data_IF_648278441815
#
_entry.id   IF_648278441815
#
_cell.length_a   1.000
_cell.length_b   1.000
_cell.length_c   1.000
_cell.angle_alpha   90.00
_cell.angle_beta   90.00
_cell.angle_gamma   90.00
#
_symmetry.space_group_name_H-M   'P 1'
#
loop_
_entity.id
_entity.type
_entity.pdbx_description
1 polymer ?
#
# COMPACT_ATOMS: atom_id res chain seq x y z
N UNK A 1 -19.07 -26.76 -6.61
CA UNK A 1 -18.02 -26.22 -6.53
C UNK A 1 -17.71 -25.04 -5.73
N UNK A 2 -17.37 -24.34 -4.87
CA UNK A 2 -17.29 -22.95 -4.51
C UNK A 2 -16.30 -22.36 -5.97
N UNK A 3 -16.65 -21.46 -6.17
CA UNK A 3 -15.31 -20.62 -7.20
C UNK A 3 -14.31 -20.20 -5.63
N UNK A 4 -13.62 -20.88 -5.65
CA UNK A 4 -11.93 -20.07 -4.75
C UNK A 4 -11.54 -18.85 -4.94
N UNK A 5 -12.30 -17.46 -4.42
CA UNK A 5 -11.45 -16.14 -4.92
C UNK A 5 -10.05 -16.14 -5.32
N UNK A 6 -10.21 -15.51 -6.54
CA UNK A 6 -8.88 -15.33 -7.07
C UNK A 6 -8.17 -14.46 -5.76
N UNK A 7 -6.51 -14.37 -6.28
CA UNK A 7 -6.21 -12.69 -5.82
C UNK A 7 -6.23 -11.08 -6.00
N UNK A 8 -6.94 -11.48 -7.58
CA UNK A 8 -7.53 -9.89 -8.23
C UNK A 8 -8.92 -9.78 -7.30
N UNK A 9 -9.50 -11.29 -7.07
CA UNK A 9 -11.05 -10.22 -6.81
C UNK A 9 -10.66 -10.32 -5.37
N UNK A 10 -9.68 -11.03 -4.86
CA UNK A 10 -9.23 -10.33 -3.17
C UNK A 10 -9.41 -8.72 -3.08
N UNK A 11 -7.83 -8.63 -3.96
CA UNK A 11 -7.56 -7.64 -3.89
C UNK A 11 -8.39 -6.07 -4.58
N UNK A 12 -8.95 -6.34 -5.57
CA UNK A 12 -10.72 -5.46 -5.49
C UNK A 12 -11.81 -5.51 -5.03
N UNK A 13 -12.07 -6.43 -4.20
CA UNK A 13 -13.33 -6.18 -3.19
C UNK A 13 -12.03 -5.66 -1.65
N UNK A 14 -11.23 -5.92 -1.42
CA UNK A 14 -10.24 -5.15 -0.21
C UNK A 14 -9.81 -4.07 -0.20
N UNK A 15 -9.30 -3.61 -1.70
CA UNK A 15 -8.31 -1.92 -2.08
C UNK A 15 -8.77 -1.97 -3.66
N UNK A 16 -10.12 -1.69 -3.84
CA UNK A 16 -11.13 -1.73 -5.03
C UNK A 16 -9.80 -0.20 -5.90
N UNK A 17 -9.39 0.63 -5.10
CA UNK A 17 -8.99 1.89 -5.41
C UNK A 17 -7.30 1.31 -5.64
N UNK A 18 -6.30 0.39 -5.27
CA UNK A 18 -5.16 0.33 -5.90
C UNK A 18 -5.39 -1.01 -7.15
N UNK A 19 -6.38 -1.72 -6.52
CA UNK A 19 -6.93 -2.75 -7.97
C UNK A 19 -7.05 -2.03 -8.90
N UNK A 20 -8.07 -0.67 -9.07
CA UNK A 20 -8.38 0.12 -10.27
C UNK A 20 -6.71 0.65 -11.25
N UNK A 21 -6.28 1.19 -10.04
CA UNK A 21 -4.55 1.08 -10.74
C UNK A 21 -3.52 0.39 -11.79
N UNK A 22 -4.17 -1.21 -10.98
CA UNK A 22 -3.50 -2.43 -11.93
C UNK A 22 -3.94 -2.55 -12.75
N UNK A 23 -5.17 -1.78 -13.50
CA UNK A 23 -5.64 -1.68 -14.81
C UNK A 23 -5.65 -1.08 -15.96
N UNK A 24 -3.91 0.17 -15.11
CA UNK A 24 -3.12 0.95 -16.60
C UNK A 24 -1.87 -0.05 -16.48
N UNK A 25 -1.85 -1.17 -15.50
CA UNK A 25 -0.38 -1.90 -16.17
C UNK A 25 -0.86 -2.93 -17.68
N UNK A 26 -0.01 -2.62 -18.66
CA UNK A 26 -0.05 -2.87 -19.82
C UNK A 26 0.61 -4.24 -19.59
N UNK A 27 1.77 -4.92 -18.60
CA UNK A 27 2.12 -6.01 -18.95
C UNK A 27 1.80 -7.14 -17.95
N UNK A 28 1.10 -8.03 -18.05
CA UNK A 28 0.04 -8.96 -17.99
C UNK A 28 0.75 -9.19 -16.24
N UNK A 29 2.02 -10.13 -16.80
CA UNK A 29 3.06 -10.18 -15.36
C UNK A 29 2.80 -9.35 -14.43
N UNK A 30 3.76 -8.16 -15.08
CA UNK A 30 4.14 -7.37 -14.06
C UNK A 30 2.16 -7.02 -13.20
N UNK A 31 1.16 -7.10 -13.96
CA UNK A 31 0.10 -6.48 -13.51
C UNK A 31 -0.19 -7.46 -12.13
N UNK A 32 -0.16 -9.07 -12.15
CA UNK A 32 -0.52 -9.89 -11.94
C UNK A 32 0.75 -10.53 -10.71
N UNK A 33 1.88 -9.60 -10.38
CA UNK A 33 2.60 -9.58 -9.21
C UNK A 33 2.49 -8.40 -8.65
N UNK A 34 1.97 -7.21 -9.27
CA UNK A 34 1.61 -5.96 -8.54
C UNK A 34 0.09 -6.46 -7.65
N UNK A 35 -0.22 -7.32 -8.44
CA UNK A 35 -1.85 -7.50 -7.32
C UNK A 35 -1.32 -8.70 -6.37
N UNK A 36 -0.55 -9.41 -6.52
CA UNK A 36 0.17 -9.83 -5.87
C UNK A 36 0.77 -9.27 -4.64
N UNK A 37 1.66 -8.36 -4.83
CA UNK A 37 1.94 -7.30 -3.45
C UNK A 37 0.90 -6.81 -2.61
N UNK A 38 -0.10 -6.23 -3.39
CA UNK A 38 -1.21 -5.60 -2.62
C UNK A 38 -1.99 -6.58 -2.00
N UNK A 39 -2.39 -8.12 -2.50
CA UNK A 39 -2.41 -9.32 -1.78
C UNK A 39 -1.47 -9.15 -0.51
N UNK A 40 -0.67 -9.50 -0.48
CA UNK A 40 0.13 -9.12 0.73
C UNK A 40 -0.07 -8.26 1.80
N UNK A 41 -0.07 -7.29 1.15
CA UNK A 41 -0.14 -5.37 2.04
C UNK A 41 -1.55 -6.35 2.93
N UNK A 42 -2.72 -6.51 2.38
CA UNK A 42 -4.06 -6.54 2.81
C UNK A 42 -3.82 -7.82 4.27
N UNK A 43 -2.87 -8.99 3.51
CA UNK A 43 -2.47 -9.91 4.92
C UNK A 43 -2.31 -9.52 5.62
N UNK A 44 -0.72 -8.68 6.07
CA UNK A 44 -0.18 -7.91 6.44
C UNK A 44 -1.12 -6.64 7.31
N UNK A 45 -1.12 -5.96 6.65
CA UNK A 45 -2.56 -4.92 7.28
C UNK A 45 -3.78 -5.51 8.46
N UNK A 46 -3.93 -6.74 7.72
CA UNK A 46 -5.44 -6.93 8.65
C UNK A 46 -5.04 -7.62 10.15
N UNK A 47 -3.39 -8.36 10.29
CA UNK A 47 -3.34 -8.96 11.36
C UNK A 47 -3.55 -8.24 12.74
N UNK A 48 -3.35 -7.36 12.92
CA UNK A 48 -3.20 -6.81 14.01
C UNK A 48 -5.21 -6.80 14.49
N UNK A 49 -5.87 -6.20 13.73
CA UNK A 49 -6.96 -6.15 13.68
C UNK A 49 -8.16 -7.69 13.76
N UNK A 50 -7.34 -9.15 13.30
CA UNK A 50 -7.83 -10.64 13.37
C UNK A 50 -7.03 -11.12 14.47
N UNK A 51 -6.66 -10.62 15.77
CA UNK A 51 -6.06 -11.49 16.69
C UNK A 51 -6.65 -10.80 18.05
N UNK A 52 -6.50 -11.72 18.70
CA UNK A 52 -6.84 -11.55 20.21
C UNK A 52 -5.70 -10.68 21.05
N UNK A 53 -4.47 -11.17 20.95
CA UNK A 53 -3.39 -10.63 21.61
C UNK A 53 -2.23 -10.55 20.91
N UNK A 54 -1.41 -9.80 21.34
CA UNK A 54 -0.14 -8.98 20.57
C UNK A 54 0.29 -10.48 20.03
N UNK A 55 1.04 -11.55 21.10
CA UNK A 55 2.00 -12.48 20.26
C UNK A 55 1.26 -13.40 19.50
N UNK A 56 -0.16 -13.53 18.84
CA UNK A 56 -1.14 -14.22 18.09
C UNK A 56 -0.60 -12.91 16.60
N UNK A 57 -0.42 -11.83 17.05
CA UNK A 57 -0.25 -11.16 15.88
C UNK A 57 1.35 -11.25 15.29
N UNK A 58 2.18 -11.54 16.41
CA UNK A 58 3.74 -11.70 16.29
C UNK A 58 3.74 -12.54 15.50
N UNK A 59 2.96 -14.05 16.21
CA UNK A 59 3.32 -15.55 15.63
C UNK A 59 2.89 -15.49 13.72
N UNK A 60 1.56 -14.49 13.13
CA UNK A 60 1.36 -14.34 12.08
C UNK A 60 2.55 -13.19 11.40
N UNK A 61 2.70 -12.04 11.62
CA UNK A 61 3.77 -11.35 11.25
C UNK A 61 4.86 -11.99 10.73
N UNK A 62 5.85 -12.76 11.60
CA UNK A 62 7.02 -13.68 11.64
C UNK A 62 6.41 -14.81 11.02
N UNK A 63 5.32 -15.26 10.55
CA UNK A 63 5.33 -16.52 9.76
C UNK A 63 5.51 -15.87 8.45
N UNK A 64 4.74 -14.62 8.14
CA UNK A 64 4.66 -14.08 6.88
C UNK A 64 6.19 -13.59 6.44
N UNK A 65 7.36 -13.18 7.48
CA UNK A 65 8.46 -13.03 7.16
C UNK A 65 9.05 -14.33 6.60
N UNK A 66 8.74 -15.19 7.43
CA UNK A 66 10.21 -16.28 7.41
C UNK A 66 9.75 -17.23 6.15
N UNK A 67 8.10 -16.43 5.39
CA UNK A 67 7.93 -17.35 4.12
C UNK A 67 8.51 -16.64 3.11
N UNK A 68 8.87 -15.31 2.92
CA UNK A 68 9.56 -14.73 2.15
C UNK A 68 11.19 -14.94 2.29
N UNK A 69 11.33 -15.40 3.34
CA UNK A 69 13.20 -15.47 3.50
C UNK A 69 13.33 -16.92 3.28
N UNK A 70 12.00 -18.02 3.66
CA UNK A 70 12.44 -19.42 3.06
C UNK A 70 12.48 -19.42 1.58
N UNK A 71 11.93 -18.26 0.67
CA UNK A 71 11.95 -18.37 -0.90
C UNK A 71 13.18 -17.46 -1.06
N UNK A 72 13.31 -16.43 -0.31
CA UNK A 72 15.00 -15.85 -0.61
C UNK A 72 16.11 -16.78 -0.57
N UNK A 73 16.14 -18.18 0.12
CA UNK A 73 16.67 -19.00 0.62
C UNK A 73 17.11 -20.27 -0.83
N UNK A 74 15.78 -19.86 -1.56
CA UNK A 74 15.35 -21.22 -2.45
C UNK A 74 14.54 -22.22 -1.71
N UNK A 75 13.94 -22.41 -0.87
CA UNK A 75 13.25 -23.40 -0.45
C UNK A 75 11.87 -22.91 -1.66
N UNK A 76 10.92 -24.10 -1.11
CA UNK A 76 9.60 -24.26 -1.85
C UNK A 76 8.28 -23.32 -1.16
N UNK A 77 7.51 -22.51 -1.65
CA UNK A 77 7.14 -21.64 -0.93
C UNK A 77 5.85 -22.68 0.03
N UNK A 78 5.80 -21.96 1.02
CA UNK A 78 4.33 -22.12 1.86
C UNK A 78 2.99 -22.43 0.94
N UNK A 79 2.41 -23.37 1.38
CA UNK A 79 1.15 -23.81 0.75
C UNK A 79 0.39 -22.19 1.16
N UNK A 80 0.36 -21.23 0.59
CA UNK A 80 -0.98 -20.15 0.68
C UNK A 80 -0.91 -19.59 -0.73
N UNK A 81 -1.77 -19.45 -1.61
CA UNK A 81 -2.15 -18.87 -2.71
C UNK A 81 -1.05 -16.99 -2.84
N UNK A 82 -0.96 -16.72 -2.21
CA UNK A 82 -0.62 -15.37 -2.09
C UNK A 82 1.21 -15.54 -1.75
N UNK A 83 1.62 -16.31 -1.24
CA UNK A 83 3.36 -16.96 -0.63
C UNK A 83 3.32 -17.72 -2.34
N UNK A 84 2.78 -18.46 -3.25
CA UNK A 84 3.01 -18.98 -4.40
C UNK A 84 2.82 -18.17 -5.01
N UNK A 85 2.26 -17.04 -5.49
CA UNK A 85 2.17 -16.09 -6.31
C UNK A 85 3.61 -15.25 -6.44
N UNK A 86 3.79 -14.81 -5.28
CA UNK A 86 5.26 -13.66 -4.67
C UNK A 86 6.24 -15.13 -5.27
N UNK A 87 6.43 -16.37 -4.75
CA UNK A 87 7.14 -16.77 -5.33
C UNK A 87 7.58 -17.34 -6.98
N UNK A 88 6.67 -17.00 -7.49
CA UNK A 88 6.50 -16.83 -8.92
C UNK A 88 7.04 -15.14 -9.32
N UNK A 89 6.87 -14.21 -8.73
CA UNK A 89 6.52 -12.85 -9.43
C UNK A 89 8.30 -12.61 -9.18
N UNK A 90 8.38 -10.96 -9.75
CA UNK A 90 9.45 -10.77 -10.42
C UNK A 90 9.94 -10.21 -9.15
N UNK A 91 9.89 -9.97 -7.76
CA UNK A 91 10.33 -9.14 -6.60
C UNK A 91 11.32 -9.52 -5.90
N UNK A 92 11.89 -9.12 -5.22
CA UNK A 92 13.07 -9.56 -4.28
C UNK A 92 12.70 -10.05 -3.06
N UNK A 93 12.29 -11.50 -2.68
CA UNK A 93 12.19 -11.72 -1.47
C UNK A 93 12.45 -10.95 -0.39
N UNK A 94 13.29 -11.00 0.09
CA UNK A 94 14.10 -10.21 0.95
C UNK A 94 13.34 -8.39 1.37
N UNK A 95 12.93 -7.81 0.36
CA UNK A 95 12.15 -6.47 0.43
C UNK A 95 10.95 -6.55 0.47
N UNK A 96 10.12 -7.81 0.40
CA UNK A 96 8.75 -8.15 0.84
C UNK A 96 8.95 -8.74 2.09
N UNK A 97 10.27 -9.67 2.75
CA UNK A 97 10.08 -9.92 4.04
C UNK A 97 9.87 -8.62 5.17
N UNK A 98 10.59 -7.83 4.48
CA UNK A 98 11.12 -6.32 5.26
C UNK A 98 9.64 -5.12 5.60
N UNK A 99 8.36 -5.77 4.38
CA UNK A 99 6.88 -5.27 5.13
C UNK A 99 6.37 -5.80 5.98
N UNK A 100 7.17 -7.43 6.25
CA UNK A 100 5.77 -7.76 7.16
C UNK A 100 6.70 -7.07 8.96
N UNK A 101 7.92 -7.03 8.48
CA UNK A 101 9.15 -6.51 10.18
C UNK A 101 8.07 -4.48 10.43
N UNK A 102 7.82 -4.26 9.00
CA UNK A 102 7.49 -2.79 9.16
C UNK A 102 5.77 -2.90 10.09
N UNK A 103 4.96 -4.26 10.01
CA UNK A 103 4.00 -4.23 9.93
C UNK A 103 3.85 -4.66 11.97
N UNK A 104 5.14 -4.83 12.48
CA UNK A 104 5.06 -5.30 14.25
C UNK A 104 4.88 -3.91 15.03
N UNK A 105 4.85 -2.46 14.57
CA UNK A 105 4.18 -1.42 15.50
C UNK A 105 2.77 -1.73 15.51
N UNK A 106 1.92 -2.16 14.36
CA UNK A 106 0.35 -2.33 14.26
C UNK A 106 0.21 -3.02 15.80
N UNK A 107 1.03 -3.65 16.10
CA UNK A 107 0.61 -4.85 17.16
C UNK A 107 0.90 -3.74 18.94
N UNK A 108 1.56 -2.82 18.57
CA UNK A 108 1.55 -1.90 19.91
C UNK A 108 0.62 -1.05 20.41
N UNK A 109 0.18 -0.56 21.59
CA UNK A 109 -0.99 -0.05 21.49
C UNK A 109 -0.82 1.64 21.78
N UNK A 110 -1.99 2.01 21.22
CA UNK A 110 -1.73 3.81 21.55
C UNK A 110 -1.78 4.04 20.02
N UNK A 111 -1.40 5.58 19.85
CA UNK A 111 -1.35 6.04 18.73
C UNK A 111 0.51 6.58 18.27
N UNK A 112 0.43 6.73 17.30
CA UNK A 112 2.47 7.03 16.94
C UNK A 112 2.69 8.72 17.68
N UNK A 113 3.67 8.60 18.02
CA UNK A 113 4.35 9.92 19.48
C UNK A 113 3.78 11.21 18.43
N UNK A 114 4.64 11.02 17.12
CA UNK A 114 4.39 12.45 16.15
C UNK A 114 4.24 12.04 14.93
N UNK A 115 4.66 13.44 14.38
CA UNK A 115 4.87 13.54 12.72
C UNK A 115 5.83 12.76 12.03
N UNK A 116 6.95 12.67 12.81
CA UNK A 116 8.46 11.84 11.90
C UNK A 116 7.84 10.03 12.49
N UNK A 117 7.05 9.93 13.28
CA UNK A 117 6.76 8.41 13.57
C UNK A 117 5.57 8.06 12.29
N UNK A 118 4.87 8.95 12.69
CA UNK A 118 3.60 8.45 11.57
C UNK A 118 4.81 8.73 10.07
N UNK A 119 5.10 9.44 9.25
CA UNK A 119 5.66 9.40 8.25
C UNK A 119 6.72 8.16 8.01
N UNK A 120 7.55 7.70 9.01
CA UNK A 120 8.70 6.77 9.45
C UNK A 120 7.80 5.49 9.21
N UNK A 121 6.14 5.01 9.87
CA UNK A 121 5.28 4.12 9.60
C UNK A 121 5.10 3.91 7.77
N UNK A 122 4.27 5.14 7.88
CA UNK A 122 4.25 5.49 6.15
C UNK A 122 4.90 4.79 5.20
N UNK A 123 6.00 5.34 5.15
CA UNK A 123 7.45 4.77 4.88
C UNK A 123 7.67 3.45 4.51
N UNK A 124 7.46 2.97 5.60
CA UNK A 124 7.91 1.00 5.77
C UNK A 124 6.78 0.48 5.57
N UNK A 125 5.35 0.86 5.12
CA UNK A 125 4.42 0.55 4.75
C UNK A 125 3.92 0.95 3.50
N UNK A 126 3.22 1.83 3.10
CA UNK A 126 2.31 2.50 2.13
C UNK A 126 3.58 2.41 0.88
N UNK A 127 4.60 3.41 1.88
CA UNK A 127 6.03 4.41 0.97
C UNK A 127 6.54 2.28 -0.16
N UNK A 128 6.88 1.82 0.89
CA UNK A 128 7.79 0.58 0.42
C UNK A 128 6.99 -0.13 -0.15
N UNK A 129 5.65 -0.57 0.19
CA UNK A 129 4.56 -1.29 -1.49
C UNK A 129 4.26 -0.39 -2.57
N UNK A 130 4.49 0.98 -2.87
CA UNK A 130 4.75 1.75 -3.56
C UNK A 130 5.91 2.30 -4.39
N UNK A 131 7.40 1.97 -3.43
CA UNK A 131 8.55 1.62 -4.16
C UNK A 131 8.70 0.00 -5.14
N UNK A 132 7.97 -0.65 -4.31
CA UNK A 132 8.36 -2.00 -5.02
C UNK A 132 7.60 -2.34 -5.78
N UNK A 133 6.30 -1.66 -5.87
CA UNK A 133 5.61 -1.89 -7.27
C UNK A 133 6.31 -0.89 -8.53
N UNK A 134 6.38 0.56 -8.21
CA UNK A 134 7.02 1.61 -8.82
C UNK A 134 8.02 0.47 -10.09
N UNK A 135 9.37 -0.09 -9.32
CA UNK A 135 10.27 -0.53 -9.46
C UNK A 135 10.09 -2.04 -10.24
N UNK A 136 9.39 -2.49 -9.95
CA UNK A 136 8.85 -3.98 -10.60
C UNK A 136 8.08 -3.84 -11.94
N UNK A 137 7.50 -2.28 -11.95
CA UNK A 137 7.13 -1.75 -13.34
C UNK A 137 8.09 -1.28 -14.38
N UNK A 138 8.79 -0.53 -13.56
CA UNK A 138 10.07 0.05 -14.71
C UNK A 138 11.29 -0.38 -13.48
N UNK A 139 12.19 -0.59 -13.87
CA UNK A 139 13.56 -0.68 -13.03
C UNK A 139 14.26 0.09 -12.80
N UNK A 140 13.87 1.53 -13.72
CA UNK A 140 14.83 2.93 -13.47
C UNK A 140 14.11 3.80 -12.60
N UNK A 141 12.90 3.53 -12.04
CA UNK A 141 12.06 3.77 -11.46
C UNK A 141 12.74 4.50 -10.08
N UNK A 142 12.93 5.85 -9.91
CA UNK A 142 13.40 6.61 -8.79
C UNK A 142 12.34 6.33 -7.21
N UNK A 143 12.76 5.56 -6.34
CA UNK A 143 12.60 5.43 -5.14
C UNK A 143 11.43 6.53 -4.04
N UNK A 144 12.24 7.92 -4.49
CA UNK A 144 11.67 8.96 -3.77
C UNK A 144 10.86 9.81 -4.81
N UNK A 145 10.47 9.13 -6.37
CA UNK A 145 10.01 9.82 -7.14
C UNK A 145 8.25 9.43 -6.76
N UNK A 146 8.26 8.25 -5.88
CA UNK A 146 7.10 7.59 -5.24
C UNK A 146 6.42 8.12 -3.79
N UNK A 147 7.83 8.59 -3.05
CA UNK A 147 7.84 8.60 -1.75
C UNK A 147 6.14 9.57 -1.60
N UNK A 148 6.33 10.67 -1.79
CA UNK A 148 5.18 12.12 -1.60
C UNK A 148 4.04 11.27 -1.51
N UNK A 149 4.08 10.96 -2.83
CA UNK A 149 2.56 10.28 -3.20
C UNK A 149 1.93 9.36 -2.28
N UNK A 150 3.07 8.16 -1.55
CA UNK A 150 2.74 7.42 -1.06
C UNK A 150 2.58 7.97 0.37
N UNK A 151 3.24 9.22 0.76
CA UNK A 151 3.09 9.58 2.01
C UNK A 151 1.20 9.92 2.22
N UNK A 152 1.06 11.02 1.06
CA UNK A 152 -0.25 11.49 0.52
C UNK A 152 -1.46 10.22 1.42
N UNK A 153 -1.00 9.19 0.06
CA UNK A 153 -2.22 8.20 0.31
C UNK A 153 -2.49 7.67 1.64
N UNK A 154 -1.10 6.99 2.10
CA UNK A 154 -1.06 6.32 3.76
C UNK A 154 -1.67 7.28 4.96
N UNK A 155 -1.46 8.86 5.27
CA UNK A 155 -2.03 9.87 5.59
C UNK A 155 -3.67 9.62 5.34
N UNK A 156 -3.90 9.77 4.56
CA UNK A 156 -5.20 9.48 4.37
C UNK A 156 -6.30 8.23 4.08
N UNK A 157 -4.87 7.62 4.39
CA UNK A 157 -5.77 5.92 4.94
C UNK A 157 -5.55 5.84 6.43
N UNK A 158 -4.36 6.27 6.94
CA UNK A 158 -4.41 6.64 8.67
C UNK A 158 -5.47 7.49 8.98
N UNK A 159 -6.23 8.64 8.18
CA UNK A 159 -7.75 9.00 8.70
C UNK A 159 -8.35 8.31 8.63
N UNK A 160 -8.80 7.52 7.71
CA UNK A 160 -10.24 6.33 7.49
C UNK A 160 -10.14 5.60 8.30
N UNK A 161 -9.24 4.84 9.03
CA UNK A 161 -8.60 3.68 9.92
C UNK A 161 -9.17 4.48 11.51
N UNK A 162 -8.85 5.95 11.82
CA UNK A 162 -9.43 7.22 12.82
C UNK A 162 -10.80 7.09 12.75
N UNK A 163 -11.85 7.52 11.83
CA UNK A 163 -12.61 7.64 11.46
C UNK A 163 -13.21 6.07 11.39
N UNK A 164 -12.87 5.07 11.59
CA UNK A 164 -13.12 3.61 11.33
C UNK A 164 -12.87 2.95 13.21
N UNK A 165 -12.65 3.72 14.06
CA UNK A 165 -12.34 3.27 15.57
C UNK A 165 -10.76 2.91 15.40
N UNK A 166 -9.85 2.75 14.96
CA UNK A 166 -8.70 2.39 14.76
C UNK A 166 -7.63 3.37 14.47
N UNK A 167 -7.55 4.41 15.38
CA UNK A 167 -7.04 4.72 15.10
C UNK A 167 -5.13 4.62 15.44
N UNK A 168 -4.25 5.10 14.49
CA UNK A 168 -2.94 5.49 14.61
C UNK A 168 -1.94 6.89 14.53
N UNK A 169 -3.11 7.79 14.69
CA UNK A 169 -2.63 8.81 14.36
C UNK A 169 -2.32 9.65 15.52
N UNK A 170 -1.84 10.91 16.28
CA UNK A 170 -2.00 11.41 17.25
C UNK A 170 -3.22 11.50 17.39
N UNK A 171 -3.20 11.60 18.74
CA UNK A 171 -4.75 12.16 19.25
C UNK A 171 -5.14 13.58 19.02
N UNK A 172 -5.08 14.12 19.52
CA UNK A 172 -4.50 15.53 18.71
C UNK A 172 -4.67 16.05 17.65
N UNK A 173 -4.62 15.65 16.60
CA UNK A 173 -4.84 15.55 14.74
C UNK A 173 -6.36 15.35 14.38
N UNK A 174 -6.57 16.74 14.50
CA UNK A 174 -7.84 16.77 13.35
C UNK A 174 -7.95 16.46 12.10
N UNK A 175 -8.87 16.71 11.75
CA UNK A 175 -9.02 16.22 9.89
C UNK A 175 -8.24 17.38 9.21
N UNK A 176 -8.08 18.54 9.65
CA UNK A 176 -7.81 20.04 8.96
C UNK A 176 -6.27 19.51 9.24
N UNK A 177 -5.61 19.05 10.04
CA UNK A 177 -3.87 18.98 10.49
C UNK A 177 -3.54 17.89 9.40
N UNK A 178 -4.49 16.76 9.14
CA UNK A 178 -4.07 15.52 8.07
C UNK A 178 -4.42 16.18 6.56
N UNK A 179 -5.05 16.95 6.87
CA UNK A 179 -5.69 17.26 5.46
C UNK A 179 -4.40 18.31 4.89
N UNK A 180 -3.85 19.13 5.55
CA UNK A 180 -2.87 19.89 5.73
C UNK A 180 -1.70 19.33 4.70
N UNK A 181 -1.24 17.84 6.25
CA UNK A 181 0.13 17.32 5.78
C UNK A 181 -0.47 16.18 4.31
N UNK A 182 -1.45 16.29 3.71
CA UNK A 182 -1.78 15.45 2.11
C UNK A 182 -1.44 16.40 1.66
N UNK A 183 -1.86 17.72 1.79
CA UNK A 183 -2.16 18.92 0.62
C UNK A 183 -0.08 19.24 0.59
N UNK A 184 0.62 18.99 1.87
CA UNK A 184 2.07 19.51 1.79
C UNK A 184 2.97 18.28 0.63
N UNK A 185 2.07 17.06 1.09
CA UNK A 185 2.89 15.51 0.49
C UNK A 185 2.83 15.39 -0.67
N UNK A 186 1.45 15.99 -1.75
CA UNK A 186 1.31 16.22 -2.48
C UNK A 186 1.66 17.44 -4.05
N UNK A 187 2.09 18.39 -2.96
CA UNK A 187 2.49 19.38 -3.44
C UNK A 187 4.14 19.28 -3.69
N UNK A 188 4.93 18.11 -3.27
CA UNK A 188 6.27 17.63 -2.89
C UNK A 188 6.46 17.14 -3.68
N UNK A 189 5.11 15.61 -3.85
CA UNK A 189 5.35 14.91 -5.32
C UNK A 189 5.19 15.52 -6.51
N UNK A 190 4.29 15.99 -6.67
CA UNK A 190 4.45 16.87 -8.34
C UNK A 190 5.46 17.10 -9.15
N UNK A 191 6.53 17.67 -8.68
CA UNK A 191 7.90 17.69 -9.25
C UNK A 191 8.93 16.43 -9.54
N UNK A 192 8.42 15.59 -8.08
CA UNK A 192 9.12 14.31 -8.25
C UNK A 192 8.69 13.56 -9.21
N UNK A 193 7.13 13.04 -9.54
CA UNK A 193 6.50 12.28 -10.15
C UNK A 193 6.79 12.92 -11.72
N UNK A 194 7.31 13.81 -12.04
CA UNK A 194 7.79 14.18 -13.35
C UNK A 194 8.80 13.12 -14.20
N UNK A 195 9.64 12.91 -13.17
CA UNK A 195 10.49 12.04 -13.04
C UNK A 195 10.38 10.64 -13.37
N UNK A 196 9.31 9.99 -12.77
CA UNK A 196 8.72 8.76 -12.57
C UNK A 196 8.49 8.67 -14.35
N UNK A 197 9.27 7.40 -14.32
CA UNK A 197 8.54 6.81 -15.94
C UNK A 197 7.23 6.48 -16.12
N UNK A 198 6.47 6.85 -17.19
CA UNK A 198 4.78 6.59 -17.31
C UNK A 198 4.34 5.13 -16.90
N UNK A 199 5.35 3.84 -17.14
CA UNK A 199 4.89 2.75 -17.05
C UNK A 199 5.10 2.55 -15.11
N UNK A 200 5.72 3.16 -14.49
CA UNK A 200 5.67 2.88 -12.76
C UNK A 200 4.30 3.65 -12.59
N UNK A 201 4.03 4.89 -13.33
CA UNK A 201 2.88 5.80 -12.67
C UNK A 201 1.82 4.87 -11.75
N UNK A 202 1.55 3.53 -12.26
CA UNK A 202 0.21 3.05 -11.82
C UNK A 202 0.61 2.98 -10.59
N UNK A 203 1.63 3.06 -9.86
CA UNK A 203 2.03 2.65 -8.24
C UNK A 203 1.76 3.77 -7.37
N UNK A 204 2.08 5.14 -8.37
CA UNK A 204 1.57 6.16 -7.55
C UNK A 204 0.51 7.15 -7.52
N UNK A 205 -0.58 6.59 -8.41
CA UNK A 205 -1.56 6.91 -9.00
C UNK A 205 -2.79 7.23 -7.70
N UNK A 206 -2.89 6.09 -7.06
CA UNK A 206 -4.04 5.86 -5.72
C UNK A 206 -3.74 7.01 -5.11
N UNK A 207 -2.55 8.07 -5.04
CA UNK A 207 -2.22 9.07 -4.31
C UNK A 207 -3.48 9.90 -4.55
N UNK A 208 -3.80 10.20 -5.80
CA UNK A 208 -4.83 11.41 -6.08
C UNK A 208 -6.41 11.17 -5.47
N UNK A 209 -6.73 10.39 -4.72
CA UNK A 209 -7.72 9.81 -4.61
C UNK A 209 -7.35 10.50 -2.31
N UNK A 210 -6.14 10.76 -2.41
CA UNK A 210 -6.45 11.58 -0.74
C UNK A 210 -7.07 12.63 -0.40
N UNK A 211 -6.87 13.45 -1.64
CA UNK A 211 -7.86 14.80 -1.38
C UNK A 211 -9.92 13.98 -1.58
N UNK A 212 -9.82 12.86 -2.17
CA UNK A 212 -11.21 12.97 -2.15
C UNK A 212 -12.02 12.18 -0.30
N UNK A 213 -10.79 11.43 0.08
CA UNK A 213 -10.69 10.94 1.36
C UNK A 213 -10.60 11.70 2.51
N UNK A 214 -9.68 13.34 2.17
CA UNK A 214 -9.75 14.31 3.07
C UNK A 214 -11.13 15.21 2.85
N UNK A 215 -12.20 15.04 2.23
CA UNK A 215 -12.89 15.74 1.54
C UNK A 215 -14.33 15.21 2.60
N UNK A 216 -14.99 16.12 2.94
CA UNK A 216 -16.36 16.39 3.92
C UNK A 216 -17.36 15.25 2.65
N UNK A 217 -17.59 15.47 1.72
CA UNK A 217 -18.37 15.45 0.44
C UNK A 217 -17.97 14.17 0.49
N UNK A 218 -19.01 13.30 0.49
CA UNK A 218 -19.38 12.08 -0.11
C UNK A 218 -19.17 11.79 -2.30
N UNK A 219 -17.98 11.02 -2.32
CA UNK A 219 -18.03 10.84 -3.44
C UNK A 219 -17.52 9.66 -4.00
N UNK A 220 -19.14 9.48 -5.01
CA UNK A 220 -19.34 7.99 -5.29
C UNK A 220 -18.28 7.50 -6.18
N UNK A 221 -17.96 5.93 -6.44
CA UNK A 221 -17.59 5.47 -6.96
C UNK A 221 -17.34 5.63 -8.45
N UNK A 222 -17.67 6.11 -9.96
CA UNK A 222 -17.75 6.89 -10.55
C UNK A 222 -16.78 8.44 -10.37
N UNK A 223 -17.08 9.27 -9.99
CA UNK A 223 -15.81 10.04 -9.73
C UNK A 223 -14.62 9.60 -9.33
N UNK A 224 -14.15 8.85 -8.74
CA UNK A 224 -12.76 7.97 -8.15
C UNK A 224 -12.58 7.16 -8.99
N UNK A 225 -13.32 6.67 -10.01
CA UNK A 225 -12.57 6.14 -10.92
C UNK A 225 -12.02 7.33 -12.03
N UNK A 226 -13.21 8.23 -12.06
CA UNK A 226 -12.81 9.09 -13.13
C UNK A 226 -11.25 9.83 -12.86
N UNK A 227 -11.27 10.21 -11.97
CA UNK A 227 -9.93 10.98 -11.12
C UNK A 227 -8.54 9.76 -11.51
N UNK A 228 -8.83 8.67 -11.00
CA UNK A 228 -7.66 7.80 -11.22
C UNK A 228 -7.44 7.70 -12.49
N UNK A 229 -8.45 7.33 -13.38
CA UNK A 229 -7.60 7.22 -14.74
C UNK A 229 -7.72 8.87 -15.45
N UNK A 230 -7.72 9.90 -14.91
CA UNK A 230 -7.20 10.65 -15.44
C UNK A 230 -5.62 11.02 -15.15
N UNK A 231 -5.77 10.69 -13.73
CA UNK A 231 -4.34 10.55 -13.08
C UNK A 231 -3.43 9.65 -14.04
N UNK A 232 -3.60 8.43 -14.28
CA UNK A 232 -3.00 7.98 -14.83
C UNK A 232 -2.64 8.47 -16.51
N UNK A 233 -3.22 8.32 -17.05
CA UNK A 233 -3.58 9.39 -18.49
C UNK A 233 -2.74 10.65 -18.79
N UNK A 234 -3.01 11.46 -17.63
CA UNK A 234 -1.76 12.03 -17.53
C UNK A 234 -0.45 12.87 -16.84
N UNK A 235 0.05 11.73 -16.11
CA UNK A 235 1.12 11.55 -15.53
C UNK A 235 0.58 12.80 -14.26
N UNK A 236 -0.66 12.84 -13.41
CA UNK A 236 -0.67 14.01 -12.65
C UNK A 236 -1.67 13.50 -11.58
N UNK A 237 -1.08 14.27 -9.94
CA UNK A 237 -2.00 13.93 -8.87
C UNK A 237 -2.75 15.68 -8.66
#
# INVERSE_FOLDING_TARGET
MADTETLEDLVRRVDPDRWLATRFIADPAARADVIALYGLNYELARVAGGVSNALMGEIRLTWWREAMEEIAAGKPPRKHPNVEALAASGFDPNALAVLADARFVDLDEGPLQDEAAVLAYIDGTAGALAVLAARRLDPSADPHAVKGAARAWGLAGLWRLKQAGRSRLPEDWTQADVKQRVEAQLKAARAELRRLPVAAFPAAAPAVLARVYMSSRDVGELEKKARLTFAVATGRL
#
